data_IF_845747959271
#
_entry.id   IF_845747959271
#
_cell.length_a   1.000
_cell.length_b   1.000
_cell.length_c   1.000
_cell.angle_alpha   90.00
_cell.angle_beta   90.00
_cell.angle_gamma   90.00
#
_symmetry.space_group_name_H-M   'P 1'
#
loop_
_entity.id
_entity.type
_entity.pdbx_description
1 polymer ?
#
# COMPACT_ATOMS: atom_id res chain seq x y z
N UNK A 1 14.54 -4.96 11.13
CA UNK A 1 13.64 -5.75 12.04
C UNK A 1 12.33 -6.53 10.94
N UNK A 2 11.29 -5.65 10.51
CA UNK A 2 10.22 -6.04 9.41
C UNK A 2 10.44 -6.99 8.71
N UNK A 3 11.58 -7.10 7.91
CA UNK A 3 12.66 -7.61 6.94
C UNK A 3 12.57 -9.54 7.20
N UNK A 4 13.13 -9.58 7.99
CA UNK A 4 13.20 -11.00 9.25
C UNK A 4 12.54 -11.36 9.28
N UNK A 5 10.95 -10.93 9.62
CA UNK A 5 9.43 -11.42 10.01
C UNK A 5 8.78 -12.04 8.88
N UNK A 6 8.87 -10.97 7.66
CA UNK A 6 8.26 -11.86 6.16
C UNK A 6 9.05 -12.80 5.37
N UNK A 7 10.05 -13.48 6.09
CA UNK A 7 11.14 -15.02 5.84
C UNK A 7 11.23 -14.38 4.46
N UNK A 8 12.08 -13.58 4.28
CA UNK A 8 12.32 -13.11 2.92
C UNK A 8 13.14 -13.78 1.93
N UNK A 9 13.91 -15.34 2.59
CA UNK A 9 14.02 -16.64 1.77
C UNK A 9 12.61 -17.24 0.98
N UNK A 10 11.52 -17.13 2.04
CA UNK A 10 10.67 -17.92 1.28
C UNK A 10 9.91 -16.91 0.25
N UNK A 11 9.45 -16.15 0.56
CA UNK A 11 9.53 -14.76 -0.33
C UNK A 11 10.25 -14.77 -2.00
N UNK A 12 11.17 -14.55 -1.51
CA UNK A 12 12.39 -14.84 -2.92
C UNK A 12 12.10 -16.06 -3.50
N UNK A 13 11.55 -17.37 -3.12
CA UNK A 13 11.41 -18.19 -3.76
C UNK A 13 10.35 -18.50 -4.59
N UNK A 14 9.06 -17.68 -3.58
CA UNK A 14 7.83 -17.26 -4.80
C UNK A 14 8.31 -16.59 -5.79
N UNK A 15 7.76 -16.61 -7.21
CA UNK A 15 7.76 -16.07 -8.33
C UNK A 15 6.77 -14.88 -7.93
N UNK A 16 5.68 -15.02 -7.39
CA UNK A 16 4.69 -13.84 -7.23
C UNK A 16 5.11 -12.78 -6.03
N UNK A 17 5.43 -13.82 -5.08
CA UNK A 17 6.05 -12.81 -4.40
C UNK A 17 6.96 -11.63 -4.67
N UNK A 18 8.04 -12.12 -5.21
CA UNK A 18 9.65 -11.61 -5.94
C UNK A 18 9.24 -10.40 -6.64
N UNK A 19 8.02 -10.36 -7.48
CA UNK A 19 8.00 -9.39 -8.20
C UNK A 19 7.60 -8.00 -7.57
N UNK A 20 6.95 -8.13 -6.13
CA UNK A 20 6.37 -7.03 -5.57
C UNK A 20 8.01 -6.17 -4.99
N UNK A 21 8.64 -6.98 -4.37
CA UNK A 21 10.01 -6.54 -3.61
C UNK A 21 10.66 -6.32 -4.93
N UNK A 22 10.58 -6.55 -6.01
CA UNK A 22 11.70 -6.15 -7.40
C UNK A 22 11.07 -4.27 -7.67
N UNK A 23 9.74 -4.61 -7.79
CA UNK A 23 9.13 -3.29 -7.63
C UNK A 23 9.11 -2.01 -7.14
N UNK A 24 9.33 -2.63 -5.56
CA UNK A 24 9.85 -1.72 -4.88
C UNK A 24 10.81 -1.55 -4.14
N UNK A 25 12.05 -1.91 -4.78
CA UNK A 25 13.52 -1.91 -4.86
C UNK A 25 13.70 -0.83 -6.24
N UNK A 26 13.00 -1.19 -7.07
CA UNK A 26 13.13 -0.06 -8.55
C UNK A 26 12.39 1.16 -8.17
N UNK A 27 11.42 0.66 -7.43
CA UNK A 27 10.55 2.69 -6.79
C UNK A 27 11.59 3.31 -6.35
N UNK A 28 12.23 2.49 -4.75
CA UNK A 28 13.04 3.47 -4.27
C UNK A 28 14.16 3.77 -4.92
N UNK A 29 15.07 3.01 -5.91
CA UNK A 29 15.89 3.36 -6.55
C UNK A 29 15.63 4.40 -7.68
N UNK A 30 14.61 4.41 -8.07
CA UNK A 30 14.64 5.65 -9.37
C UNK A 30 13.98 6.81 -8.29
N UNK A 31 13.58 6.33 -7.28
CA UNK A 31 12.81 8.21 -6.18
C UNK A 31 14.23 8.62 -5.88
N UNK A 32 15.63 7.34 -5.29
CA UNK A 32 17.05 8.01 -4.83
C UNK A 32 18.08 8.50 -6.03
N UNK A 33 17.53 8.37 -7.05
CA UNK A 33 17.91 8.61 -8.50
C UNK A 33 17.86 10.03 -9.14
N UNK A 34 16.60 10.20 -8.32
CA UNK A 34 15.93 11.55 -9.66
C UNK A 34 14.90 12.37 -8.21
N UNK A 35 15.48 12.24 -7.13
CA UNK A 35 14.61 13.19 -5.83
C UNK A 35 15.20 14.16 -6.39
N UNK A 36 16.05 14.95 -6.88
CA UNK A 36 16.01 16.57 -6.94
C UNK A 36 14.88 16.90 -8.04
N UNK A 37 14.82 16.09 -9.31
CA UNK A 37 14.15 16.58 -9.96
C UNK A 37 12.45 16.14 -9.37
N UNK A 38 12.25 15.35 -8.82
CA UNK A 38 10.97 15.09 -8.33
C UNK A 38 10.22 16.15 -7.16
N UNK A 39 11.36 16.51 -6.55
CA UNK A 39 11.13 17.74 -5.64
C UNK A 39 10.73 18.56 -6.05
N UNK A 40 11.68 19.34 -6.96
CA UNK A 40 11.93 20.53 -7.56
C UNK A 40 10.62 20.78 -8.33
N UNK A 41 9.78 19.61 -9.24
CA UNK A 41 8.80 19.62 -10.11
C UNK A 41 7.65 19.24 -9.36
N UNK A 42 7.80 18.65 -7.97
CA UNK A 42 6.49 18.87 -7.26
C UNK A 42 5.80 16.89 -7.98
N UNK A 43 6.65 15.98 -8.17
CA UNK A 43 6.20 14.93 -8.53
C UNK A 43 6.09 13.83 -8.02
N UNK A 44 6.39 14.29 -6.81
CA UNK A 44 6.03 12.70 -6.35
C UNK A 44 4.79 11.72 -5.87
N UNK A 45 3.17 12.78 -5.83
CA UNK A 45 2.05 12.17 -6.50
C UNK A 45 1.88 11.43 -7.34
N UNK A 46 2.35 12.08 -8.96
CA UNK A 46 2.13 11.11 -9.54
C UNK A 46 3.42 10.16 -9.66
N UNK A 47 4.41 9.90 -8.77
CA UNK A 47 5.48 9.18 -8.72
C UNK A 47 4.73 7.80 -7.96
N UNK A 48 4.00 8.32 -6.67
CA UNK A 48 3.24 7.26 -5.94
C UNK A 48 2.44 7.00 -6.92
N UNK A 49 1.38 7.15 -7.17
CA UNK A 49 0.02 7.08 -8.31
C UNK A 49 0.83 5.86 -9.51
N UNK A 50 1.86 6.06 -10.12
CA UNK A 50 2.28 5.23 -10.82
C UNK A 50 2.97 4.17 -10.39
N UNK A 51 3.38 3.66 -8.91
CA UNK A 51 3.89 2.83 -8.44
C UNK A 51 2.68 2.02 -7.41
N UNK A 52 1.42 2.62 -7.98
CA UNK A 52 -0.15 2.41 -7.08
C UNK A 52 -0.58 1.30 -8.12
N UNK A 53 -0.23 2.45 -9.08
CA UNK A 53 -0.86 1.69 -11.15
C UNK A 53 -0.13 0.49 -11.09
N UNK A 54 1.06 0.18 -11.03
CA UNK A 54 1.87 -0.69 -11.14
C UNK A 54 2.01 -1.53 -10.15
N UNK A 55 1.49 -1.60 -8.86
CA UNK A 55 1.18 -2.02 -7.98
C UNK A 55 0.07 -3.08 -8.21
N UNK A 56 -1.03 -2.76 -8.36
CA UNK A 56 -2.42 -3.42 -8.90
C UNK A 56 -2.36 -3.61 -10.25
N UNK A 57 -2.02 -3.41 -11.27
CA UNK A 57 -1.35 -4.31 -12.55
C UNK A 57 -0.63 -5.49 -12.63
N UNK A 58 0.57 -5.83 -12.01
CA UNK A 58 1.03 -7.39 -11.19
C UNK A 58 -0.19 -7.96 -10.23
N UNK A 59 -1.01 -7.36 -9.43
CA UNK A 59 -2.01 -8.51 -8.66
C UNK A 59 -1.44 -8.54 -7.61
N UNK A 60 -0.27 -7.80 -6.72
CA UNK A 60 0.02 -8.37 -5.36
C UNK A 60 -1.09 -7.64 -4.72
N UNK A 61 -2.20 -9.28 -4.46
CA UNK A 61 -3.27 -8.87 -3.22
C UNK A 61 -2.29 -9.40 -1.85
N UNK A 62 -1.55 -9.82 -1.72
CA UNK A 62 -0.64 -10.77 -0.59
C UNK A 62 0.38 -9.10 0.09
N UNK A 63 1.01 -8.38 -0.47
CA UNK A 63 1.60 -7.61 0.32
C UNK A 63 1.46 -5.94 -0.64
N UNK A 64 0.47 -5.30 -1.18
CA UNK A 64 0.34 -3.83 -1.72
C UNK A 64 0.87 -2.75 -0.89
N UNK A 65 1.07 -2.80 0.47
CA UNK A 65 1.07 -2.05 1.26
C UNK A 65 2.75 -1.60 1.09
N UNK A 66 3.72 -2.88 0.76
CA UNK A 66 5.24 -2.53 1.09
C UNK A 66 5.29 -1.92 -0.13
N UNK A 67 4.89 -1.68 -1.12
CA UNK A 67 5.27 -0.70 -2.52
C UNK A 67 5.00 0.70 -2.24
N UNK A 68 4.25 0.96 -0.74
CA UNK A 68 3.92 2.39 -0.97
C UNK A 68 4.66 2.35 0.72
N UNK A 69 5.06 1.61 1.65
CA UNK A 69 5.45 1.83 2.90
C UNK A 69 6.87 1.99 2.76
N UNK A 70 8.01 1.51 1.70
CA UNK A 70 9.16 1.30 2.12
C UNK A 70 9.67 2.51 1.24
N UNK A 71 9.16 3.29 -0.23
CA UNK A 71 8.90 4.36 -0.95
C UNK A 71 8.85 5.62 -0.42
N UNK A 72 7.78 5.81 0.57
CA UNK A 72 7.59 6.29 1.66
C UNK A 72 8.46 6.64 2.76
N UNK A 73 8.41 5.91 3.72
CA UNK A 73 9.52 5.70 4.73
C UNK A 73 10.84 6.34 4.28
N UNK A 74 11.73 5.91 2.84
CA UNK A 74 12.78 6.79 1.88
C UNK A 74 12.41 7.92 2.32
N UNK A 75 11.32 8.05 1.42
CA UNK A 75 10.98 9.75 1.25
C UNK A 75 11.11 10.35 2.83
N UNK A 76 10.39 10.01 3.64
CA UNK A 76 10.58 11.14 4.75
C UNK A 76 11.89 10.97 5.62
N UNK A 77 12.85 9.84 5.46
CA UNK A 77 14.34 10.03 5.75
C UNK A 77 15.32 10.78 5.12
N UNK A 78 14.58 10.97 3.63
CA UNK A 78 15.34 12.21 2.67
C UNK A 78 15.09 13.73 2.91
N UNK A 79 13.81 13.77 3.79
CA UNK A 79 13.04 15.62 3.42
C UNK A 79 12.92 15.69 5.13
N UNK A 80 13.42 16.64 5.63
CA UNK A 80 13.62 17.19 6.92
C UNK A 80 12.41 18.35 7.31
N UNK A 81 11.06 17.97 6.55
CA UNK A 81 10.02 19.10 7.27
C UNK A 81 9.88 19.26 8.07
N UNK A 82 8.88 20.19 8.72
CA UNK A 82 7.92 20.46 10.24
C UNK A 82 7.15 18.73 9.67
N UNK A 83 7.02 18.70 10.98
CA UNK A 83 5.88 17.67 10.84
C UNK A 83 4.62 17.50 10.71
N UNK A 84 3.61 18.91 10.57
CA UNK A 84 2.40 19.53 10.06
C UNK A 84 2.90 19.09 8.29
N UNK A 85 3.43 19.48 7.93
CA UNK A 85 3.64 19.96 6.31
C UNK A 85 4.04 17.94 5.99
N UNK A 86 4.71 16.97 6.26
CA UNK A 86 5.07 15.95 6.74
C UNK A 86 3.80 14.84 6.51
N UNK A 87 2.55 15.22 7.71
CA UNK A 87 1.26 14.72 7.78
C UNK A 87 0.75 14.91 6.50
N UNK A 88 0.63 16.34 6.09
CA UNK A 88 -0.43 16.52 4.29
C UNK A 88 0.79 15.48 3.35
N UNK A 89 1.51 15.87 3.25
CA UNK A 89 2.39 14.90 2.08
C UNK A 89 2.28 13.82 2.47
N UNK A 90 2.78 12.88 3.33
CA UNK A 90 1.74 11.59 3.73
C UNK A 90 0.48 11.64 3.65
N UNK A 91 -0.72 11.84 3.89
CA UNK A 91 -2.21 11.77 3.21
C UNK A 91 -1.85 12.04 1.92
N UNK A 92 -1.60 13.02 1.09
CA UNK A 92 -1.61 13.04 -0.23
C UNK A 92 -0.75 12.02 -1.39
N UNK A 93 0.26 11.85 -0.79
CA UNK A 93 1.21 10.39 -1.02
C UNK A 93 0.46 8.84 -1.10
N UNK A 94 -0.46 8.70 0.30
CA UNK A 94 -1.04 7.54 0.28
C UNK A 94 -2.22 7.30 -0.27
N UNK A 95 -2.81 8.80 -1.05
CA UNK A 95 -4.34 9.13 -1.50
C UNK A 95 -3.87 8.64 -3.03
N UNK A 96 -2.97 9.33 -3.25
CA UNK A 96 -2.35 9.23 -4.88
C UNK A 96 -2.07 7.54 -5.77
N UNK A 97 -1.37 6.95 -4.47
CA UNK A 97 -1.22 5.81 -4.72
C UNK A 97 -2.65 4.95 -4.26
N UNK A 98 -3.51 5.07 -3.52
CA UNK A 98 -4.33 4.50 -3.38
C UNK A 98 -5.34 4.73 -4.70
N UNK A 99 -5.08 5.36 -5.48
CA UNK A 99 -6.03 6.07 -6.58
C UNK A 99 -5.47 5.27 -7.40
N UNK A 100 -4.19 5.23 -7.91
CA UNK A 100 -4.16 4.98 -8.93
C UNK A 100 -4.04 2.96 -8.98
N UNK A 101 -3.87 2.44 -7.50
CA UNK A 101 -4.31 1.03 -7.59
C UNK A 101 -5.52 0.18 -7.52
N UNK A 102 -6.37 1.23 -7.45
CA UNK A 102 -7.90 1.47 -7.04
C UNK A 102 -8.45 1.52 -8.62
N UNK A 103 -8.02 2.49 -8.97
CA UNK A 103 -7.75 2.92 -10.96
C UNK A 103 -7.55 1.64 -11.43
N UNK A 104 -6.56 1.11 -11.65
CA UNK A 104 -5.64 -0.19 -12.21
C UNK A 104 -6.86 -1.07 -12.23
N UNK A 105 -7.46 -1.50 -10.59
CA UNK A 105 -8.19 -2.85 -10.35
C UNK A 105 -9.79 -2.51 -10.85
N UNK A 106 -10.06 -1.22 -10.73
CA UNK A 106 -11.26 -0.77 -11.50
C UNK A 106 -11.22 -1.04 -12.90
N UNK A 107 -10.13 -0.74 -13.83
CA UNK A 107 -9.92 -0.62 -15.50
C UNK A 107 -9.73 -2.47 -15.54
N UNK A 108 -9.17 -3.11 -14.72
CA UNK A 108 -9.40 -4.41 -15.02
C UNK A 108 -10.58 -5.11 -14.99
N UNK A 109 -11.45 -4.35 -14.16
CA UNK A 109 -12.87 -4.89 -14.78
C UNK A 109 -14.06 -4.75 -15.85
N UNK A 110 -13.72 -2.96 -16.17
CA UNK A 110 -13.98 -2.65 -16.85
C UNK A 110 -13.59 -3.30 -18.71
N UNK A 111 -12.44 -3.70 -18.71
CA UNK A 111 -11.85 -4.25 -19.58
C UNK A 111 -12.13 -5.93 -19.86
N UNK A 112 -12.49 -6.69 -18.82
CA UNK A 112 -12.99 -7.69 -18.75
C UNK A 112 -14.33 -7.84 -19.22
N UNK A 113 -15.11 -6.93 -18.40
CA UNK A 113 -16.45 -7.03 -18.66
C UNK A 113 -16.89 -6.33 -20.40
N UNK A 114 -15.80 -5.19 -20.71
CA UNK A 114 -15.99 -4.34 -22.70
C UNK A 114 -15.82 -6.53 -23.07
N UNK A 115 -14.51 -6.85 -22.85
CA UNK A 115 -14.36 -8.19 -24.02
C UNK A 115 -14.59 -9.22 -23.90
N UNK A 116 -15.09 -9.64 -22.78
CA UNK A 116 -15.95 -11.21 -22.43
C UNK A 116 -17.66 -10.70 -22.15
N UNK A 117 -18.59 -9.59 -22.62
CA UNK A 117 -19.94 -9.53 -22.52
C UNK A 117 -20.19 -9.88 -21.47
N UNK A 118 -19.90 -10.36 -19.92
CA UNK A 118 -19.99 -11.38 -18.79
C UNK A 118 -20.67 -10.90 -17.91
N UNK A 119 -20.86 -9.57 -17.75
CA UNK A 119 -21.63 -9.23 -16.15
C UNK A 119 -20.26 -8.80 -15.42
N UNK A 120 -18.92 -9.11 -15.44
CA UNK A 120 -18.12 -9.37 -14.34
C UNK A 120 -17.94 -7.69 -13.79
N UNK A 121 -18.72 -6.74 -13.73
CA UNK A 121 -18.82 -5.66 -12.90
C UNK A 121 -19.81 -6.08 -11.90
N UNK A 122 -20.91 -6.87 -12.20
CA UNK A 122 -21.42 -7.79 -10.77
C UNK A 122 -20.77 -8.72 -10.06
N UNK A 123 -20.25 -9.30 -10.37
CA UNK A 123 -19.36 -10.50 -10.08
C UNK A 123 -18.39 -9.73 -9.07
N UNK A 124 -17.63 -8.93 -9.57
CA UNK A 124 -16.60 -8.10 -9.01
C UNK A 124 -17.17 -7.28 -8.23
N UNK A 125 -18.32 -6.58 -7.81
CA UNK A 125 -18.80 -5.81 -7.08
C UNK A 125 -20.06 -6.67 -5.66
N UNK A 126 -20.08 -8.16 -6.11
CA UNK A 126 -20.35 -9.35 -5.23
C UNK A 126 -19.05 -9.98 -4.41
N UNK A 127 -18.37 -9.93 -5.08
CA UNK A 127 -16.96 -10.16 -4.71
C UNK A 127 -16.24 -9.50 -3.44
N UNK A 128 -16.23 -8.23 -3.65
CA UNK A 128 -15.86 -7.07 -2.89
C UNK A 128 -17.01 -7.06 -1.60
N UNK A 129 -18.23 -7.31 -1.40
CA UNK A 129 -19.47 -7.20 -0.85
C UNK A 129 -18.86 -8.46 -0.14
N UNK A 130 -19.39 -9.79 -0.33
CA UNK A 130 -18.82 -10.94 -0.10
C UNK A 130 -17.54 -11.07 0.66
N UNK A 131 -16.42 -10.32 0.32
CA UNK A 131 -15.11 -10.17 1.28
C UNK A 131 -15.52 -9.76 2.70
N UNK A 132 -16.17 -8.28 2.16
CA UNK A 132 -16.30 -7.63 3.43
C UNK A 132 -17.44 -7.76 4.47
N UNK A 133 -18.50 -8.90 3.88
CA UNK A 133 -19.42 -9.14 4.91
C UNK A 133 -19.03 -10.72 5.55
N UNK A 134 -18.11 -11.51 5.21
CA UNK A 134 -17.95 -12.90 6.01
C UNK A 134 -16.80 -13.13 7.02
N UNK A 135 -16.18 -12.46 8.02
CA UNK A 135 -15.87 -12.86 9.42
C UNK A 135 -16.74 -12.83 10.97
N UNK A 136 -17.13 -14.07 10.17
CA UNK A 136 -17.90 -14.72 11.46
C UNK A 136 -19.75 -14.16 11.94
N UNK A 137 -20.60 -14.24 11.05
CA UNK A 137 -21.93 -13.44 10.87
C UNK A 137 -22.06 -12.42 11.75
N UNK A 138 -21.62 -11.91 11.89
CA UNK A 138 -21.33 -10.22 11.97
C UNK A 138 -21.71 -9.10 11.29
N UNK A 139 -22.51 -7.96 11.47
CA UNK A 139 -22.89 -6.99 10.51
C UNK A 139 -21.47 -6.01 10.04
N UNK A 140 -21.60 -5.86 8.77
CA UNK A 140 -20.45 -5.50 8.05
C UNK A 140 -19.39 -4.73 8.54
N UNK A 141 -20.22 -3.27 9.07
CA UNK A 141 -19.45 -2.21 9.74
C UNK A 141 -18.21 -2.31 10.78
N UNK A 142 -19.03 -4.02 11.69
CA UNK A 142 -17.25 -4.36 12.71
C UNK A 142 -16.92 -5.09 12.63
N UNK A 143 -16.94 -5.81 11.14
CA UNK A 143 -15.57 -6.48 10.73
C UNK A 143 -14.61 -5.99 10.71
N UNK A 144 -13.74 -5.17 9.98
CA UNK A 144 -13.15 -4.31 9.63
C UNK A 144 -12.36 -3.71 11.66
N UNK A 145 -13.24 -3.10 12.11
CA UNK A 145 -12.62 -2.63 13.90
C UNK A 145 -12.20 -3.92 13.98
N UNK A 146 -13.45 -4.94 14.26
CA UNK A 146 -12.69 -6.62 14.93
C UNK A 146 -11.38 -6.76 14.60
N UNK A 147 -11.25 -7.26 13.33
CA UNK A 147 -10.18 -7.40 12.31
C UNK A 147 -8.58 -6.97 12.99
N UNK A 148 -8.89 -5.51 13.46
CA UNK A 148 -7.78 -4.26 13.26
C UNK A 148 -8.05 -4.69 14.92
N UNK A 149 -8.86 -4.92 15.80
CA UNK A 149 -8.96 -5.38 17.34
C UNK A 149 -8.27 -6.16 17.70
N UNK A 150 -8.27 -7.20 16.30
CA UNK A 150 -7.99 -8.76 17.13
C UNK A 150 -6.08 -8.78 16.73
N UNK A 151 -5.92 -8.05 15.84
CA UNK A 151 -4.64 -7.63 15.24
C UNK A 151 -3.57 -6.63 16.34
N UNK A 152 -4.23 -5.94 17.12
CA UNK A 152 -3.78 -4.80 18.29
C UNK A 152 -3.68 -5.77 19.64
N UNK A 153 -4.78 -6.89 19.85
CA UNK A 153 -4.58 -7.73 20.98
C UNK A 153 -3.63 -8.95 20.56
N UNK A 154 -2.99 -8.89 19.52
CA UNK A 154 -2.16 -10.67 19.26
C UNK A 154 -1.15 -9.88 19.25
N UNK A 155 -0.72 -8.63 18.87
CA UNK A 155 0.62 -8.34 18.25
C UNK A 155 0.89 -6.47 18.98
N UNK A 156 0.68 -6.49 20.64
CA UNK A 156 1.01 -5.59 20.84
C UNK A 156 2.45 -4.63 21.13
N UNK A 157 3.69 -5.61 21.08
CA UNK A 157 5.02 -5.47 21.04
C UNK A 157 4.80 -4.49 19.68
N UNK A 158 4.75 -5.06 18.99
CA UNK A 158 4.95 -4.28 17.42
C UNK A 158 4.06 -3.26 17.28
N UNK A 159 2.82 -3.09 17.90
CA UNK A 159 2.16 -1.68 17.89
C UNK A 159 2.84 -0.73 18.59
N UNK A 160 3.14 -0.80 20.25
CA UNK A 160 4.52 -0.27 21.02
C UNK A 160 5.83 0.36 20.30
N UNK A 161 6.14 -0.45 19.27
CA UNK A 161 7.04 0.05 18.44
C UNK A 161 6.67 0.52 16.97
N UNK A 162 5.59 0.97 16.44
CA UNK A 162 5.15 1.90 15.58
C UNK A 162 4.39 2.46 16.41
N UNK A 163 4.12 3.20 17.73
CA UNK A 163 4.02 3.78 18.44
C UNK A 163 4.77 4.77 18.87
N UNK A 164 5.79 4.16 19.03
CA UNK A 164 7.40 4.55 19.62
C UNK A 164 7.77 5.58 18.52
N UNK A 165 7.80 4.78 17.31
CA UNK A 165 8.57 5.23 15.96
C UNK A 165 7.41 6.39 15.50
N UNK A 166 6.26 6.70 15.40
CA UNK A 166 5.40 7.41 15.20
C UNK A 166 5.26 9.09 16.10
N UNK A 167 5.76 8.15 17.52
CA UNK A 167 5.86 9.46 18.73
C UNK A 167 7.56 9.63 18.31
N UNK A 168 8.59 9.12 18.26
CA UNK A 168 10.05 10.06 17.77
C UNK A 168 9.86 11.00 16.54
N UNK A 169 8.92 10.42 15.11
CA UNK A 169 9.00 11.02 14.18
C UNK A 169 8.06 12.29 14.44
N UNK A 170 6.92 12.48 15.51
CA UNK A 170 6.58 13.86 15.72
C UNK A 170 7.26 15.10 17.01
N UNK A 171 8.37 14.47 17.53
CA UNK A 171 9.09 15.25 18.40
C UNK A 171 10.04 15.63 17.83
N UNK A 172 10.67 14.63 16.75
CA UNK A 172 11.66 15.54 15.92
C UNK A 172 11.55 16.49 15.06
#
# INVERSE_FOLDING_TARGET
GSFLFMKPLLVLISLTMSVCWILTLLAVEYMLLHHDRLHDKGWYPEFFLIVGILTSYFDFLTYPIVTLGIPLCSYFLLENDRAWNNIKKLIGFCASWGIGYAGMWAAKWVIADLTLHTGTIKDAIWSIIGRTEAIGGRPRMNGGFYVIGLNLHEYPVYMGIAAGILAAVAVG
#
